data_IF_599002367548
#
_entry.id   IF_599002367548
#
_cell.length_a   1.000
_cell.length_b   1.000
_cell.length_c   1.000
_cell.angle_alpha   90.00
_cell.angle_beta   90.00
_cell.angle_gamma   90.00
#
_symmetry.space_group_name_H-M   'P 1'
#
loop_
_entity.id
_entity.type
_entity.pdbx_description
1 polymer ?
#
# COMPACT_ATOMS: atom_id res chain seq x y z
N UNK A 1 -12.29 6.87 -11.53
CA UNK A 1 -11.18 5.83 -10.74
C UNK A 1 -11.02 4.70 -11.67
N UNK A 2 -10.51 4.59 -12.10
CA UNK A 2 -9.79 2.99 -13.00
C UNK A 2 -9.34 2.22 -11.76
N UNK A 3 -10.52 0.97 -11.65
CA UNK A 3 -9.56 -0.05 -10.53
C UNK A 3 -9.33 -1.08 -11.74
N UNK A 4 -7.56 -1.25 -11.36
CA UNK A 4 -6.92 -2.08 -11.57
C UNK A 4 -6.78 -3.45 -11.26
N UNK A 5 -7.68 -4.47 -11.35
CA UNK A 5 -7.50 -5.71 -10.50
C UNK A 5 -6.69 -6.15 -11.19
N UNK A 6 -5.20 -6.70 -10.21
CA UNK A 6 -4.43 -7.39 -10.88
C UNK A 6 -4.47 -8.64 -10.39
N UNK A 7 -4.97 -10.24 -11.25
CA UNK A 7 -4.70 -11.49 -11.07
C UNK A 7 -3.46 -12.32 -10.91
N UNK A 8 -2.55 -11.38 -10.15
CA UNK A 8 -0.92 -12.60 -10.02
C UNK A 8 -1.40 -13.59 -9.89
N UNK A 9 -1.70 -14.72 -11.07
CA UNK A 9 -1.54 -16.22 -10.88
C UNK A 9 -0.61 -16.61 -11.84
N UNK A 10 0.14 -17.01 -11.00
CA UNK A 10 1.55 -18.38 -11.81
C UNK A 10 2.96 -18.05 -10.45
N UNK A 11 2.98 -19.51 -10.85
CA UNK A 11 4.59 -20.34 -9.77
C UNK A 11 5.48 -19.81 -10.23
N UNK A 12 5.82 -18.38 -11.26
CA UNK A 12 7.17 -17.88 -11.47
C UNK A 12 7.69 -16.68 -10.67
N UNK A 13 8.96 -16.65 -10.60
CA UNK A 13 10.12 -15.96 -10.21
C UNK A 13 9.96 -14.70 -11.33
N UNK A 14 10.46 -13.68 -10.42
CA UNK A 14 10.69 -12.43 -11.00
C UNK A 14 10.62 -12.41 -12.30
N UNK A 15 10.68 -12.85 -13.66
CA UNK A 15 10.06 -12.80 -15.11
C UNK A 15 8.79 -12.14 -15.44
N UNK A 16 7.69 -13.20 -14.74
CA UNK A 16 6.68 -12.38 -15.21
C UNK A 16 6.24 -11.07 -14.24
N UNK A 17 7.36 -10.54 -13.60
CA UNK A 17 7.34 -9.65 -12.44
C UNK A 17 7.37 -8.27 -13.36
N UNK A 18 8.07 -8.36 -14.68
CA UNK A 18 8.56 -7.12 -15.33
C UNK A 18 7.35 -6.18 -16.11
N UNK A 19 6.23 -7.11 -16.80
CA UNK A 19 4.94 -6.65 -16.85
C UNK A 19 4.25 -5.77 -15.59
N UNK A 20 4.08 -6.43 -14.35
CA UNK A 20 3.48 -6.13 -13.40
C UNK A 20 3.91 -4.59 -12.87
N UNK A 21 5.68 -4.32 -13.01
CA UNK A 21 6.00 -3.56 -12.85
C UNK A 21 6.14 -2.37 -13.36
N UNK A 22 5.65 -2.71 -15.07
CA UNK A 22 5.49 -1.57 -15.78
C UNK A 22 3.96 -0.82 -15.75
N UNK A 23 2.69 -2.17 -15.35
CA UNK A 23 1.54 -1.25 -15.15
C UNK A 23 1.67 -0.65 -13.64
N UNK A 24 2.37 -0.87 -12.72
CA UNK A 24 2.37 0.04 -11.75
C UNK A 24 3.32 1.13 -11.97
N UNK A 25 4.37 1.34 -13.14
CA UNK A 25 4.96 2.97 -13.37
C UNK A 25 4.07 3.91 -14.28
N UNK A 26 3.43 2.97 -15.18
CA UNK A 26 2.29 3.43 -15.53
C UNK A 26 1.04 4.28 -15.02
N UNK A 27 0.66 3.85 -14.43
CA UNK A 27 -0.02 4.21 -12.93
C UNK A 27 0.43 5.40 -12.20
N UNK A 28 1.66 5.19 -12.01
CA UNK A 28 2.58 6.59 -11.13
C UNK A 28 3.19 7.52 -12.21
N UNK A 29 2.99 6.95 -13.43
CA UNK A 29 3.47 8.49 -14.51
C UNK A 29 2.40 8.97 -14.75
N UNK A 30 1.08 8.63 -14.87
CA UNK A 30 -0.47 8.94 -15.13
C UNK A 30 -0.29 10.67 -15.12
N UNK A 31 -0.12 11.12 -13.81
CA UNK A 31 -0.02 12.05 -13.24
C UNK A 31 -1.44 12.91 -12.61
N UNK A 32 -1.94 11.71 -12.20
CA UNK A 32 -3.10 11.85 -11.58
C UNK A 32 -3.57 11.24 -10.50
N UNK A 33 -4.63 11.00 -9.93
CA UNK A 33 -5.14 9.93 -8.92
C UNK A 33 -5.05 8.66 -9.58
N UNK A 34 -4.23 7.30 -8.82
CA UNK A 34 -4.76 6.19 -9.60
C UNK A 34 -4.95 4.99 -8.46
N UNK A 35 -5.28 3.87 -8.32
CA UNK A 35 -5.72 3.22 -7.10
C UNK A 35 -5.34 1.92 -7.73
N UNK A 36 -4.65 0.85 -7.22
CA UNK A 36 -4.46 -0.66 -7.57
C UNK A 36 -4.89 -1.45 -6.63
N UNK A 37 -5.14 -2.60 -7.10
CA UNK A 37 -5.42 -3.75 -5.84
C UNK A 37 -4.68 -4.66 -6.60
N UNK A 38 -3.56 -5.09 -5.54
CA UNK A 38 -2.78 -6.72 -6.32
C UNK A 38 -3.05 -7.52 -4.99
N UNK A 39 -3.57 -8.82 -5.69
CA UNK A 39 -4.49 -9.85 -5.15
C UNK A 39 -3.90 -11.17 -5.27
N UNK A 40 -3.82 -11.92 -4.36
CA UNK A 40 -3.44 -13.38 -4.68
C UNK A 40 -2.91 -14.28 -4.09
N UNK A 41 -2.51 -15.43 -3.93
CA UNK A 41 -2.14 -16.61 -2.92
C UNK A 41 -1.01 -15.82 -2.23
N UNK A 42 -1.01 -16.36 -1.04
CA UNK A 42 0.51 -16.22 -0.40
C UNK A 42 1.37 -16.46 -0.82
N UNK A 43 2.88 -15.87 -0.67
CA UNK A 43 4.24 -16.85 -1.22
C UNK A 43 4.00 -16.59 -2.62
N UNK A 44 3.55 -15.85 -3.69
CA UNK A 44 3.65 -15.52 -4.72
C UNK A 44 4.51 -14.47 -5.23
N UNK A 45 5.14 -13.24 -3.99
CA UNK A 45 6.15 -12.57 -4.44
C UNK A 45 5.61 -11.02 -4.51
N UNK A 46 4.22 -10.96 -4.52
CA UNK A 46 3.43 -9.55 -3.82
C UNK A 46 4.43 -8.73 -3.60
N UNK A 47 4.66 -8.30 -2.26
CA UNK A 47 5.43 -7.86 -1.12
C UNK A 47 7.08 -7.59 -1.92
N UNK A 48 7.48 -8.57 -2.63
CA UNK A 48 8.80 -8.30 -3.37
C UNK A 48 8.65 -7.46 -4.59
N UNK A 49 7.13 -7.45 -5.46
CA UNK A 49 7.00 -6.73 -6.17
C UNK A 49 6.90 -4.91 -6.01
N UNK A 50 6.09 -5.02 -4.74
CA UNK A 50 6.08 -4.11 -4.63
C UNK A 50 7.25 -3.12 -3.86
N UNK A 51 8.09 -3.85 -2.42
CA UNK A 51 9.27 -3.44 -2.55
C UNK A 51 10.52 -2.96 -3.62
N UNK A 52 9.93 -3.79 -4.55
CA UNK A 52 10.90 -3.31 -6.11
C UNK A 52 10.74 -1.97 -6.53
N UNK A 53 9.41 -1.87 -6.89
CA UNK A 53 8.42 -0.58 -7.28
C UNK A 53 8.73 0.43 -6.45
N UNK A 54 8.46 0.45 -5.16
CA UNK A 54 8.60 1.87 -3.99
C UNK A 54 10.14 2.26 -3.93
N UNK A 55 10.86 1.43 -4.13
CA UNK A 55 12.48 1.38 -3.82
C UNK A 55 12.98 2.72 -4.25
N UNK A 56 12.96 3.37 -5.20
CA UNK A 56 13.43 4.55 -5.92
C UNK A 56 11.99 5.81 -5.88
N UNK A 57 10.96 5.79 -4.79
CA UNK A 57 9.68 6.66 -5.31
C UNK A 57 9.52 7.08 -3.68
N UNK A 58 9.18 8.21 -3.37
CA UNK A 58 8.32 8.34 -2.40
C UNK A 58 7.24 7.27 -1.86
N UNK A 59 7.37 7.02 -0.86
CA UNK A 59 6.32 6.05 -0.33
C UNK A 59 6.35 6.13 0.74
N UNK A 60 5.21 5.40 1.24
CA UNK A 60 4.51 4.81 2.69
C UNK A 60 4.52 3.73 2.29
N UNK A 61 4.96 2.92 3.08
CA UNK A 61 4.28 1.30 3.19
C UNK A 61 3.86 0.66 4.70
N UNK A 62 3.22 0.36 4.69
CA UNK A 62 2.56 -0.20 5.59
C UNK A 62 1.82 -1.64 5.78
N UNK A 63 2.15 -2.82 6.66
CA UNK A 63 1.67 -3.47 6.47
C UNK A 63 1.19 -4.29 7.55
N UNK A 64 -0.09 -4.87 7.46
CA UNK A 64 -1.54 -5.22 8.20
C UNK A 64 -0.92 -6.16 8.90
N UNK A 65 -1.28 -6.38 10.57
CA UNK A 65 -0.58 -7.85 10.96
C UNK A 65 -2.05 -8.27 11.63
N UNK A 66 -1.55 -9.58 12.13
CA UNK A 66 -3.07 -10.22 12.67
C UNK A 66 -2.93 -9.42 13.71
N UNK A 67 -3.29 -9.24 14.45
CA UNK A 67 -3.89 -8.07 15.74
C UNK A 67 -5.04 -7.18 15.65
N UNK A 68 -5.12 -7.00 16.49
CA UNK A 68 -6.63 -5.59 16.39
C UNK A 68 -6.29 -4.26 16.03
N UNK A 69 -7.38 -3.56 15.94
CA UNK A 69 -7.35 -2.45 15.03
C UNK A 69 -6.88 -1.61 15.40
N UNK A 70 -6.56 -1.41 16.82
CA UNK A 70 -6.09 -0.30 17.53
C UNK A 70 -4.38 -0.19 17.32
N UNK A 71 -3.67 -1.41 17.30
CA UNK A 71 -2.51 -1.71 16.99
C UNK A 71 -1.78 -1.80 15.79
N UNK A 72 -2.80 -2.19 14.63
CA UNK A 72 -2.69 -1.69 13.46
C UNK A 72 -2.98 0.00 12.90
N UNK A 73 -3.43 0.61 13.35
CA UNK A 73 -3.73 1.85 13.45
C UNK A 73 -2.41 2.93 14.22
N UNK A 74 -1.85 2.27 15.23
CA UNK A 74 -0.66 2.54 15.83
C UNK A 74 0.58 2.35 14.75
N UNK A 75 0.56 1.00 14.48
CA UNK A 75 1.79 0.72 13.52
C UNK A 75 1.39 2.15 11.86
N UNK A 76 0.79 1.85 11.49
CA UNK A 76 0.77 2.94 10.58
C UNK A 76 0.77 4.24 10.76
N UNK A 77 0.30 4.46 12.25
CA UNK A 77 0.59 5.91 12.31
C UNK A 77 1.66 6.24 12.58
N UNK A 78 2.88 5.31 12.78
CA UNK A 78 4.34 5.58 13.38
C UNK A 78 4.87 5.44 11.41
N UNK A 79 4.27 4.63 11.02
CA UNK A 79 4.89 4.94 9.05
C UNK A 79 4.63 6.34 8.46
N UNK A 80 3.45 6.52 8.95
CA UNK A 80 2.74 8.30 8.35
C UNK A 80 3.81 9.54 9.08
N UNK A 81 4.16 9.22 10.23
CA UNK A 81 4.86 10.61 11.44
C UNK A 81 6.73 10.48 10.54
N UNK A 82 6.50 8.93 10.24
CA UNK A 82 8.24 8.88 10.50
C UNK A 82 8.67 9.47 8.86
N UNK A 83 7.41 9.18 8.10
CA UNK A 83 7.34 9.75 6.69
C UNK A 83 7.62 11.15 6.49
N UNK A 84 6.69 11.92 7.16
CA UNK A 84 6.85 13.34 7.08
C UNK A 84 7.67 14.01 8.08
N UNK A 85 8.27 13.32 9.16
CA UNK A 85 8.90 14.40 10.02
C UNK A 85 10.56 13.30 10.15
N UNK A 86 10.80 12.58 9.68
CA UNK A 86 11.89 11.03 10.30
C UNK A 86 11.93 11.06 11.63
N UNK A 87 10.90 11.52 12.57
CA UNK A 87 11.27 11.10 13.86
C UNK A 87 10.07 9.88 14.23
N UNK A 88 10.03 8.76 14.68
CA UNK A 88 9.64 7.69 15.60
C UNK A 88 8.67 8.61 16.85
N UNK A 89 7.44 8.76 16.49
CA UNK A 89 6.43 9.07 17.71
C UNK A 89 5.63 7.75 18.31
N UNK A 90 5.62 8.37 19.61
CA UNK A 90 4.58 7.33 20.09
C UNK A 90 2.84 8.12 19.75
N UNK A 91 2.84 8.63 18.70
CA UNK A 91 1.68 9.04 18.85
C UNK A 91 0.73 8.45 17.90
N UNK A 92 -0.69 9.07 17.76
CA UNK A 92 -1.52 7.47 16.97
C UNK A 92 -2.37 8.63 16.27
N UNK A 93 -3.19 8.37 15.18
CA UNK A 93 -4.23 9.21 14.78
C UNK A 93 -5.46 8.24 15.19
N UNK A 94 -6.63 9.36 15.23
CA UNK A 94 -7.98 8.97 16.22
C UNK A 94 -8.63 7.28 15.67
N UNK A 95 -8.15 7.54 14.30
CA UNK A 95 -8.52 6.61 13.03
C UNK A 95 -7.68 6.43 12.17
N UNK A 96 -8.08 5.61 11.33
CA UNK A 96 -7.69 5.10 10.07
C UNK A 96 -8.47 6.06 8.88
N UNK A 97 -9.47 6.97 9.22
CA UNK A 97 -9.89 7.49 8.36
C UNK A 97 -8.88 8.86 8.24
N UNK A 98 -8.63 9.09 9.93
CA UNK A 98 -8.35 10.09 9.86
C UNK A 98 -6.60 10.62 9.50
N UNK A 99 -5.83 9.11 9.63
CA UNK A 99 -4.60 9.07 9.27
C UNK A 99 -4.58 8.60 7.56
N UNK A 100 -5.36 8.78 6.81
CA UNK A 100 -6.06 8.55 5.53
C UNK A 100 -5.94 9.80 4.91
N UNK A 101 -6.83 10.51 5.52
CA UNK A 101 -6.66 12.07 5.32
C UNK A 101 -5.23 12.97 5.49
N UNK A 102 -4.57 12.58 5.98
CA UNK A 102 -3.48 13.11 6.51
C UNK A 102 -2.34 13.01 5.36
N UNK A 103 -2.40 11.96 4.90
CA UNK A 103 -1.44 11.04 3.93
C UNK A 103 -2.15 11.50 2.11
N UNK A 104 -3.48 11.58 2.04
CA UNK A 104 -4.09 12.56 0.98
C UNK A 104 -3.70 13.60 1.37
N UNK A 105 -3.37 14.39 2.10
CA UNK A 105 -3.03 15.73 2.22
C UNK A 105 -1.47 15.95 1.98
N UNK A 106 -0.63 15.24 2.23
CA UNK A 106 0.76 14.86 2.00
C UNK A 106 1.05 14.89 0.31
N UNK A 107 0.06 13.77 0.02
CA UNK A 107 0.17 13.76 -1.25
C UNK A 107 -0.16 15.01 -2.45
N UNK A 108 -1.17 16.25 -1.73
CA UNK A 108 -1.55 17.13 -2.83
C UNK A 108 0.31 18.27 -2.73
N UNK A 109 1.30 17.75 -2.28
CA UNK A 109 2.15 18.53 -1.97
C UNK A 109 3.38 18.09 -3.05
N UNK A 110 3.12 16.60 -3.68
CA UNK A 110 4.14 15.59 -3.97
C UNK A 110 3.58 14.44 -4.47
N UNK A 111 3.89 13.81 -5.66
CA UNK A 111 3.82 12.18 -5.74
C UNK A 111 4.48 11.28 -4.84
N UNK A 112 2.75 10.60 -4.20
CA UNK A 112 3.03 9.70 -3.19
C UNK A 112 2.83 8.68 -3.31
N UNK A 113 3.15 7.44 -3.20
CA UNK A 113 2.70 6.51 -3.08
C UNK A 113 2.36 5.98 -1.81
N UNK A 114 1.13 5.13 -1.66
CA UNK A 114 0.77 4.54 -0.34
C UNK A 114 0.21 3.43 -0.57
N UNK A 115 1.11 2.18 0.12
CA UNK A 115 0.60 0.55 -0.16
C UNK A 115 0.72 0.10 0.97
N UNK A 116 -0.68 -0.54 1.37
CA UNK A 116 -1.13 -1.12 2.21
C UNK A 116 -1.39 -2.83 1.97
N UNK A 117 -0.21 -3.11 2.50
CA UNK A 117 0.05 -4.83 2.55
C UNK A 117 -0.43 -5.72 3.54
N UNK A 118 -1.01 -6.78 3.08
CA UNK A 118 -1.66 -7.75 4.19
C UNK A 118 -2.86 -6.80 4.87
N UNK A 119 -3.86 -6.13 3.61
CA UNK A 119 -5.33 -5.32 3.68
C UNK A 119 -6.18 -6.04 4.17
N UNK A 120 -6.60 -7.58 4.39
CA UNK A 120 -7.40 -8.28 4.85
C UNK A 120 -7.03 -8.28 6.64
N UNK A 121 -5.94 -8.28 7.27
CA UNK A 121 -5.87 -7.87 8.78
C UNK A 121 -6.04 -6.22 8.95
N UNK A 122 -6.22 -5.46 8.20
CA UNK A 122 -6.49 -3.86 8.11
C UNK A 122 -8.30 -3.80 8.42
N UNK A 123 -8.56 -4.57 7.10
CA UNK A 123 -10.16 -4.86 6.87
C UNK A 123 -10.98 -5.57 7.73
N UNK A 124 -10.33 -5.79 8.81
CA UNK A 124 -10.88 -7.51 9.51
C UNK A 124 -11.78 -8.59 8.51
N UNK A 125 -11.08 -8.60 8.21
CA UNK A 125 -11.71 -9.92 7.55
C UNK A 125 -11.36 -11.23 7.87
N UNK A 126 -12.39 -12.15 7.54
CA UNK A 126 -12.29 -13.37 8.45
C UNK A 126 -10.54 -14.07 8.28
N UNK A 127 -10.30 -14.88 9.17
CA UNK A 127 -9.02 -15.27 9.88
C UNK A 127 -8.35 -16.22 8.20
N UNK A 128 -9.64 -17.06 7.87
CA UNK A 128 -9.77 -18.11 6.53
C UNK A 128 -9.24 -17.36 5.22
N UNK A 129 -9.57 -16.18 5.11
CA UNK A 129 -9.64 -15.33 4.23
C UNK A 129 -8.19 -14.47 3.83
N UNK A 130 -7.66 -14.21 5.04
CA UNK A 130 -6.20 -13.61 5.55
C UNK A 130 -5.10 -14.61 5.13
N UNK A 131 -5.54 -15.81 5.71
CA UNK A 131 -4.82 -16.66 5.83
C UNK A 131 -4.43 -17.38 4.24
N UNK A 132 -5.56 -17.33 3.09
CA UNK A 132 -5.20 -17.45 1.55
C UNK A 132 -5.09 -16.49 1.25
N UNK A 133 -5.27 -15.37 1.48
CA UNK A 133 -5.50 -14.51 -0.02
C UNK A 133 -4.26 -12.89 0.75
N UNK A 134 -3.17 -12.51 0.13
CA UNK A 134 -2.61 -11.66 0.63
C UNK A 134 -3.49 -10.27 -0.65
N UNK A 135 -3.29 -9.33 -0.17
CA UNK A 135 -3.99 -8.12 -0.45
C UNK A 135 -3.10 -7.02 -0.20
N UNK A 136 -3.07 -6.43 -1.52
CA UNK A 136 -2.24 -5.02 -1.57
C UNK A 136 -2.92 -4.34 -2.12
N UNK A 137 -3.05 -2.81 -1.33
CA UNK A 137 -3.81 -2.03 -1.74
C UNK A 137 -2.94 -1.04 -2.30
N UNK A 138 -2.49 0.06 -3.27
CA UNK A 138 -2.12 0.89 -3.62
C UNK A 138 -2.39 2.05 -4.39
N UNK A 139 -1.97 3.37 -3.78
CA UNK A 139 -2.31 4.50 -3.72
C UNK A 139 -1.74 5.44 -4.08
N UNK A 140 -1.95 5.80 -5.73
CA UNK A 140 -1.23 6.82 -6.35
C UNK A 140 -1.04 8.39 -6.36
N UNK A 141 -1.00 8.64 -4.90
CA UNK A 141 -1.34 10.53 -4.53
C UNK A 141 -0.77 10.77 -5.56
N UNK A 142 -1.53 12.68 -5.79
CA UNK A 142 -0.55 13.53 -6.77
C UNK A 142 -1.60 14.79 -6.20
N UNK A 143 -0.12 15.85 -6.71
CA UNK A 143 -0.42 17.54 -6.61
C UNK A 143 -1.70 17.68 -7.04
N UNK A 144 -3.04 17.86 -6.89
CA UNK A 144 -4.04 18.80 -7.21
C UNK A 144 -3.41 20.43 -7.53
N UNK A 145 -3.49 20.39 -8.95
CA UNK A 145 -3.39 22.06 -9.38
C UNK A 145 -4.39 22.93 -8.76
#
# INVERSE_FOLDING_TARGET
MIKYLYKGGGTHMFIGRERDLAALNRLYTSGKFEFAVIYGRRRVGKTALISEFIKDKKSIYFMGVESNEKQNLENFSKNIIEYGSGIVADTSFASFQSALEYVFKLGESERLVLAIDEYPYVARASESLASTFQVIIVFFLFKSE
#
